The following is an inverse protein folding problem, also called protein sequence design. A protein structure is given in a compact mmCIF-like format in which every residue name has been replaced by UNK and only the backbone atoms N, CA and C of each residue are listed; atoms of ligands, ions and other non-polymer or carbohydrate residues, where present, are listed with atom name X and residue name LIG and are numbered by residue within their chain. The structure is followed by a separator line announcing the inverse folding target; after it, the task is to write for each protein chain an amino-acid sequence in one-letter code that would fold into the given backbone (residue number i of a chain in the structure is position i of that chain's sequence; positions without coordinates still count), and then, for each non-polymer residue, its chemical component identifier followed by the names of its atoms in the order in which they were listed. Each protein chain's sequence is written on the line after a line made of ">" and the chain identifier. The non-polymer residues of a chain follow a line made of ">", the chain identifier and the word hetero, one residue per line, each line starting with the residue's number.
data_IF_231215071805
#
_entry.id   IF_231215071805
#
_cell.length_a   1.000
_cell.length_b   1.000
_cell.length_c   1.000
_cell.angle_alpha   90.00
_cell.angle_beta   90.00
_cell.angle_gamma   90.00
#
_symmetry.space_group_name_H-M   'P 1'
#
loop_
_entity.id
_entity.type
_entity.pdbx_description
1 polymer ?
#
# COMPACT_ATOMS: atom_id res chain seq x y z
N UNK A 1 -5.52 6.40 20.35
CA UNK A 1 -5.22 5.29 20.99
C UNK A 1 -4.35 4.39 19.86
N UNK A 2 -3.51 3.27 20.07
CA UNK A 2 -2.76 2.27 19.39
C UNK A 2 -3.25 1.66 18.52
N UNK A 3 -2.67 1.46 17.32
CA UNK A 3 -3.57 0.64 16.36
C UNK A 3 -2.55 -0.94 15.86
N UNK A 4 -2.62 -1.61 15.54
CA UNK A 4 -2.01 -2.79 14.78
C UNK A 4 -2.59 -2.54 13.08
N UNK A 5 -1.63 -2.74 12.23
CA UNK A 5 -1.89 -2.92 10.91
C UNK A 5 -1.47 -4.11 10.59
N UNK A 6 -2.07 -5.22 10.09
CA UNK A 6 -1.52 -6.18 9.48
C UNK A 6 -0.97 -6.51 8.10
N UNK A 7 0.74 -6.73 8.03
CA UNK A 7 0.50 -7.09 6.42
C UNK A 7 0.61 -8.46 6.15
N UNK A 8 -0.06 -7.93 5.30
CA UNK A 8 -0.61 -9.78 4.18
C UNK A 8 0.67 -10.18 3.73
N UNK A 9 1.60 -10.55 4.28
CA UNK A 9 2.98 -10.90 3.42
C UNK A 9 2.69 -12.54 3.28
N UNK A 10 1.39 -12.83 2.36
CA UNK A 10 1.41 -14.02 1.91
C UNK A 10 1.23 -14.21 0.51
N UNK A 11 1.21 -15.30 0.34
CA UNK A 11 0.94 -15.47 -1.33
C UNK A 11 -0.55 -16.23 -2.05
N UNK A 12 -1.33 -16.44 -1.09
CA UNK A 12 -2.45 -17.36 -1.02
C UNK A 12 -3.60 -16.34 -0.51
N UNK A 13 -4.48 -16.00 -1.93
CA UNK A 13 -5.80 -14.54 -2.02
C UNK A 13 -6.54 -15.29 -1.06
N UNK A 14 -6.88 -16.24 -0.98
CA UNK A 14 -7.93 -17.52 0.05
C UNK A 14 -7.07 -16.97 1.41
N UNK A 15 -6.26 -17.48 1.53
CA UNK A 15 -5.55 -16.95 3.45
C UNK A 15 -5.66 -15.70 3.49
N UNK A 16 -5.60 -14.61 2.47
CA UNK A 16 -5.40 -13.20 2.42
C UNK A 16 -6.87 -12.82 2.86
N UNK A 17 -7.96 -13.40 2.42
CA UNK A 17 -9.36 -12.94 2.43
C UNK A 17 -9.58 -13.41 4.32
N UNK A 18 -9.42 -14.98 4.68
CA UNK A 18 -9.71 -15.46 5.47
C UNK A 18 -9.10 -14.20 6.46
N UNK A 19 -7.77 -14.23 6.48
CA UNK A 19 -7.08 -13.31 7.43
C UNK A 19 -8.03 -11.66 7.57
N UNK A 20 -8.05 -11.05 6.82
CA UNK A 20 -9.13 -9.88 6.73
C UNK A 20 -10.68 -10.47 7.63
N UNK A 21 -11.33 -11.19 6.91
CA UNK A 21 -12.56 -11.27 7.49
C UNK A 21 -12.79 -11.86 8.79
N UNK A 22 -11.58 -12.60 9.61
CA UNK A 22 -11.34 -12.92 10.92
C UNK A 22 -11.15 -11.80 11.85
N UNK A 23 -10.16 -10.82 11.01
CA UNK A 23 -9.07 -9.93 12.16
C UNK A 23 -9.97 -8.28 11.75
N UNK A 24 -10.79 -8.15 11.13
CA UNK A 24 -11.24 -6.65 10.79
C UNK A 24 -12.19 -6.09 11.37
N UNK A 25 -13.14 -6.86 12.19
CA UNK A 25 -13.70 -6.37 13.57
C UNK A 25 -13.08 -6.49 14.79
N UNK A 26 -11.46 -7.25 15.08
CA UNK A 26 -10.83 -7.28 16.42
C UNK A 26 -10.46 -5.64 16.91
N UNK A 27 -10.95 -5.51 17.97
CA UNK A 27 -10.60 -4.15 18.37
C UNK A 27 -8.82 -3.74 18.14
N UNK A 28 -8.81 -2.94 18.08
CA UNK A 28 -7.70 -2.14 17.76
C UNK A 28 -6.71 -2.63 16.43
N UNK A 29 -7.53 -3.14 15.25
CA UNK A 29 -6.87 -3.22 14.37
C UNK A 29 -7.42 -1.72 13.44
N UNK A 30 -6.57 -1.06 12.73
CA UNK A 30 -6.64 -0.19 12.12
C UNK A 30 -6.09 0.13 10.59
N UNK A 31 -6.18 -1.15 9.85
CA UNK A 31 -5.79 -1.15 8.57
C UNK A 31 -5.27 -2.67 7.69
N UNK A 32 -5.06 -2.02 6.85
CA UNK A 32 -3.93 -3.76 6.00
C UNK A 32 -2.83 -3.13 5.24
N UNK A 33 -1.86 -3.91 5.21
CA UNK A 33 -1.07 -3.59 4.22
C UNK A 33 -1.12 -4.69 3.23
N UNK A 34 -0.90 -4.50 1.95
CA UNK A 34 -0.60 -5.68 0.50
C UNK A 34 0.41 -5.01 0.42
N UNK A 35 1.13 -6.34 -0.26
CA UNK A 35 3.07 -6.13 -0.86
C UNK A 35 2.75 -7.03 -1.98
N UNK A 36 3.84 -7.29 -2.97
CA UNK A 36 4.22 -7.62 -3.64
C UNK A 36 3.92 -9.30 -4.06
N UNK A 37 3.85 -9.83 -3.22
CA UNK A 37 3.54 -11.54 -2.81
C UNK A 37 1.92 -11.55 -3.20
N UNK A 38 0.92 -10.53 -3.04
CA UNK A 38 -0.38 -10.52 -3.47
C UNK A 38 -0.38 -10.10 -4.54
N UNK A 39 0.10 -9.01 -5.05
CA UNK A 39 0.20 -8.19 -6.43
C UNK A 39 0.34 -8.63 -7.15
N UNK A 40 1.71 -9.42 -7.34
CA UNK A 40 2.40 -9.78 -8.46
C UNK A 40 1.43 -10.71 -9.07
N UNK A 41 0.69 -12.22 -8.55
CA UNK A 41 0.20 -12.86 -8.73
C UNK A 41 -1.43 -12.65 -9.42
N UNK A 42 -2.00 -11.96 -8.37
CA UNK A 42 -3.19 -11.76 -8.78
C UNK A 42 -3.89 -10.46 -9.06
N UNK A 43 -2.86 -9.08 -9.18
CA UNK A 43 -3.18 -7.85 -9.54
C UNK A 43 -3.88 -6.76 -8.11
N UNK A 44 -3.02 -5.70 -7.71
CA UNK A 44 -3.75 -4.91 -7.08
C UNK A 44 -4.90 -4.79 -7.07
N UNK A 45 -6.10 -4.42 -8.05
CA UNK A 45 -7.32 -3.78 -8.07
C UNK A 45 -8.03 -5.75 -7.70
N UNK A 46 -7.31 -7.02 -7.65
CA UNK A 46 -8.57 -7.58 -6.85
C UNK A 46 -8.13 -8.15 -5.52
N UNK A 47 -7.04 -7.99 -5.12
CA UNK A 47 -6.42 -7.64 -4.11
C UNK A 47 -7.28 -7.02 -2.99
N UNK A 48 -7.52 -5.81 -4.01
CA UNK A 48 -8.63 -4.54 -2.78
C UNK A 48 -9.76 -5.06 -2.88
N UNK A 49 -10.33 -5.71 -3.75
CA UNK A 49 -11.45 -6.23 -3.97
C UNK A 49 -11.97 -6.89 -3.27
N UNK A 50 -10.72 -8.04 -2.87
CA UNK A 50 -11.16 -9.24 -1.68
C UNK A 50 -11.22 -8.94 -0.57
N UNK A 51 -10.15 -7.72 -0.12
CA UNK A 51 -10.27 -7.22 1.25
C UNK A 51 -11.79 -6.26 1.53
N UNK A 52 -12.47 -5.40 0.52
CA UNK A 52 -13.47 -4.62 0.26
C UNK A 52 -14.91 -4.81 0.46
N UNK A 53 -14.79 -6.50 0.25
CA UNK A 53 -16.19 -7.49 1.17
C UNK A 53 -16.16 -7.38 2.10
N UNK A 54 -15.23 -7.18 3.12
CA UNK A 54 -15.18 -7.49 4.96
C UNK A 54 -14.89 -6.12 5.23
N UNK A 55 -14.54 -5.32 4.93
CA UNK A 55 -13.96 -3.67 5.56
C UNK A 55 -14.04 -2.32 4.98
N UNK A 56 -14.38 -1.33 5.28
CA UNK A 56 -13.97 0.12 4.81
C UNK A 56 -12.54 0.35 5.32
N UNK A 57 -11.48 -0.40 6.51
CA UNK A 57 -10.49 -0.28 7.07
C UNK A 57 -9.88 0.44 5.98
N UNK A 58 -8.43 1.44 6.05
CA UNK A 58 -7.22 1.47 5.42
C UNK A 58 -6.71 0.09 4.40
N UNK A 59 -6.21 0.41 3.69
CA UNK A 59 -5.19 -0.19 3.11
C UNK A 59 -4.47 0.19 2.18
N UNK A 60 -3.11 -0.14 2.40
CA UNK A 60 -1.91 0.27 2.04
C UNK A 60 -1.23 -0.27 1.46
N UNK A 61 -0.54 0.75 0.17
CA UNK A 61 0.56 -0.37 -0.76
C UNK A 61 1.09 -0.37 -0.68
N UNK A 62 2.20 -1.34 0.01
CA UNK A 62 3.57 -1.79 0.10
C UNK A 62 4.12 -2.06 -1.26
N UNK A 63 4.80 -1.17 -2.09
CA UNK A 63 5.72 -1.88 -3.33
C UNK A 63 6.46 -1.96 -3.05
N UNK A 64 7.51 -1.62 -2.00
CA UNK A 64 8.89 -1.47 -1.89
C UNK A 64 9.70 -0.43 -2.94
N UNK A 65 9.53 -0.86 -4.16
CA UNK A 65 9.97 0.05 -5.12
C UNK A 65 9.53 1.34 -5.43
N UNK A 66 8.22 1.76 -5.61
CA UNK A 66 8.05 3.31 -5.44
C UNK A 66 8.79 4.23 -4.61
N UNK A 67 9.03 5.18 -5.30
CA UNK A 67 9.49 6.56 -5.17
C UNK A 67 11.04 6.74 -5.95
N UNK A 68 11.66 5.43 -6.21
CA UNK A 68 12.94 5.20 -7.06
C UNK A 68 12.88 5.76 -8.58
N UNK A 69 11.93 6.06 -9.67
CA UNK A 69 12.15 6.51 -10.96
C UNK A 69 11.70 7.53 -10.91
N UNK A 70 11.43 8.21 -12.60
CA UNK A 70 11.52 9.68 -12.39
C UNK A 70 10.01 9.82 -12.55
N UNK A 71 9.54 11.55 -11.94
CA UNK A 71 8.67 11.64 -11.76
C UNK A 71 7.15 11.45 -12.41
N UNK A 72 7.60 11.64 -13.92
CA UNK A 72 6.14 11.32 -15.19
C UNK A 72 5.68 9.52 -14.96
N UNK A 73 6.70 8.69 -14.08
CA UNK A 73 6.54 7.53 -13.56
C UNK A 73 5.40 7.24 -12.35
N UNK A 74 5.99 8.53 -11.39
CA UNK A 74 4.98 8.39 -10.28
C UNK A 74 3.58 9.01 -10.59
N UNK A 75 3.78 9.97 -11.41
CA UNK A 75 1.86 9.96 -11.79
C UNK A 75 1.24 9.10 -12.37
N UNK A 76 1.67 8.15 -13.32
CA UNK A 76 1.80 6.64 -13.49
C UNK A 76 0.91 5.73 -12.18
N UNK A 77 2.01 5.44 -11.83
CA UNK A 77 1.81 4.90 -10.63
C UNK A 77 1.32 4.97 -9.21
N UNK A 78 0.47 6.50 -9.27
CA UNK A 78 -0.37 6.59 -8.23
C UNK A 78 -1.98 6.91 -8.54
N UNK A 79 -2.06 6.73 -10.32
CA UNK A 79 -3.22 6.86 -10.64
C UNK A 79 -3.47 5.38 -10.75
N UNK A 80 -2.89 4.53 -11.26
CA UNK A 80 -3.10 3.44 -11.08
C UNK A 80 -3.18 2.31 -9.80
N UNK A 81 -3.00 3.03 -8.69
CA UNK A 81 -3.01 2.67 -7.05
C UNK A 81 -4.17 3.04 -7.06
N UNK A 82 -4.54 4.92 -7.38
CA UNK A 82 -5.91 5.18 -6.84
C UNK A 82 -7.06 4.30 -7.33
N UNK A 83 -7.30 3.76 -8.60
CA UNK A 83 -7.90 3.47 -9.76
C UNK A 83 -7.99 1.57 -9.04
N UNK A 84 -7.27 1.14 -8.55
CA UNK A 84 -7.24 -0.22 -7.77
C UNK A 84 -7.95 -0.27 -6.30
N UNK A 85 -8.17 1.31 -5.59
CA UNK A 85 -8.62 1.36 -4.81
C UNK A 85 -8.09 1.70 -3.02
N UNK A 86 -6.70 1.52 -3.23
CA UNK A 86 -6.08 1.92 -2.02
C UNK A 86 -6.08 2.77 -1.66
N UNK A 87 -5.64 3.19 -0.30
CA UNK A 87 -5.95 4.67 0.28
C UNK A 87 -4.38 5.19 0.72
N UNK A 88 -3.25 4.71 0.69
CA UNK A 88 -1.95 5.06 1.03
C UNK A 88 -1.50 3.81 0.03
N UNK A 89 -0.29 5.02 -0.10
CA UNK A 89 1.58 4.23 -0.72
C UNK A 89 2.35 4.38 0.21
N UNK A 90 3.73 3.63 0.13
CA UNK A 90 4.71 3.52 0.94
C UNK A 90 5.28 4.03 -0.61
N UNK A 91 6.16 4.91 0.00
CA UNK A 91 7.79 5.03 -0.94
C UNK A 91 9.24 5.19 -0.39
N UNK A 92 9.76 5.00 -1.12
CA UNK A 92 12.05 5.03 -0.86
C UNK A 92 11.77 5.75 -1.62
N UNK A 93 12.21 6.87 -1.91
CA UNK A 93 12.59 7.76 -2.35
C UNK A 93 14.05 7.76 -2.46
N UNK A 94 15.01 7.06 -3.25
CA UNK A 94 16.36 6.43 -3.52
C UNK A 94 16.81 7.57 -4.57
N UNK A 95 15.95 8.52 -5.12
CA UNK A 95 16.68 9.22 -6.15
C UNK A 95 16.65 10.89 -6.00
N UNK A 96 16.63 11.42 -4.35
CA UNK A 96 16.97 12.41 -3.79
C UNK A 96 15.09 12.92 -3.54
N UNK A 97 15.57 14.14 -3.15
CA UNK A 97 14.79 15.04 -2.51
C UNK A 97 13.57 15.80 -3.18
N UNK A 98 14.28 16.02 -4.91
CA UNK A 98 13.52 16.33 -5.81
C UNK A 98 12.26 15.48 -6.14
N UNK A 99 12.75 14.25 -6.54
CA UNK A 99 11.81 13.07 -6.96
C UNK A 99 11.29 12.75 -5.90
N UNK A 100 11.15 12.56 -4.64
CA UNK A 100 10.35 12.69 -3.69
C UNK A 100 9.30 13.34 -3.45
N UNK A 101 9.92 14.75 -3.70
CA UNK A 101 8.25 15.84 -3.38
C UNK A 101 7.31 15.38 -4.55
N UNK A 102 7.71 15.70 -6.00
CA UNK A 102 7.15 15.02 -6.96
C UNK A 102 6.13 13.65 -7.01
N UNK A 103 6.61 12.73 -6.26
CA UNK A 103 5.94 11.53 -6.35
C UNK A 103 5.21 11.80 -5.27
N UNK A 104 5.33 12.76 -4.11
CA UNK A 104 4.45 13.28 -3.02
C UNK A 104 3.61 14.20 -3.39
N UNK A 105 3.64 14.71 -4.09
CA UNK A 105 2.47 16.04 -5.11
C UNK A 105 1.59 14.98 -5.62
N UNK A 106 2.31 14.38 -6.63
CA UNK A 106 1.32 13.26 -7.54
C UNK A 106 0.43 12.54 -6.82
N UNK A 107 0.72 11.85 -5.65
CA UNK A 107 -0.14 11.03 -4.97
C UNK A 107 -1.28 11.87 -4.54
N UNK A 108 -1.33 12.65 -3.75
CA UNK A 108 -1.86 14.15 -3.30
C UNK A 108 -2.91 14.61 -4.34
N UNK A 109 -2.26 14.60 -5.74
CA UNK A 109 -2.78 14.96 -7.09
C UNK A 109 -4.37 13.82 -7.28
N UNK A 110 -4.18 12.51 -6.67
CA UNK A 110 -5.09 11.75 -7.08
C UNK A 110 -5.98 11.22 -5.97
N UNK A 111 -5.60 12.24 -4.52
CA UNK A 111 -6.04 12.13 -3.30
C UNK A 111 -5.53 10.65 -2.54
N UNK A 112 -4.44 10.24 -3.03
CA UNK A 112 -3.80 8.89 -2.07
C UNK A 112 -3.29 9.69 -1.16
N UNK A 113 -2.82 9.21 0.09
CA UNK A 113 -2.13 9.37 1.32
C UNK A 113 -0.65 8.77 1.16
N UNK A 114 0.31 9.71 1.76
CA UNK A 114 1.55 8.46 1.50
C UNK A 114 2.33 8.78 2.78
N UNK A 115 3.06 7.30 3.26
CA UNK A 115 3.98 7.23 4.14
C UNK A 115 5.33 7.26 3.19
N UNK A 116 6.35 8.05 3.95
CA UNK A 116 7.77 8.07 3.28
C UNK A 116 8.42 6.99 4.48
N UNK A 117 9.67 6.27 3.85
CA UNK A 117 10.35 5.21 4.53
C UNK A 117 11.66 6.16 4.65
N UNK A 118 11.65 5.95 5.97
CA UNK A 118 12.89 6.63 6.50
C UNK A 118 14.20 5.88 7.36
N UNK A 119 13.25 4.87 7.81
CA UNK A 119 14.44 3.77 8.67
C UNK A 119 14.00 2.23 8.29
N UNK A 120 14.59 1.18 8.41
CA UNK A 120 14.64 -0.45 7.54
C UNK A 120 14.80 -0.99 9.29
N UNK A 121 14.01 -1.93 9.52
CA UNK A 121 14.37 -2.83 10.62
C UNK A 121 15.56 -3.57 10.32
N UNK A 122 15.54 -4.09 9.54
CA UNK A 122 16.54 -5.11 8.64
C UNK A 122 17.95 -4.46 9.07
N UNK A 123 19.12 -5.19 9.09
CA UNK A 123 20.59 -4.68 8.96
C UNK A 123 20.53 -4.41 7.66
N UNK A 124 21.60 -3.34 7.69
CA UNK A 124 22.07 -2.95 5.76
C UNK A 124 22.70 -4.77 5.32
#
# INVERSE_FOLDING_TARGET
>A
MKTIIPALDVDDLELAEKIVKETCKVKGIGGYKVGFSLVIPFGLKKVVQTIRKYTELPIIYDHQKAGTDIPDTGEIFMKVCKDAGVDAVIIFPAMGPVTEEEWIKAAHGVGLKVIVGGEMTHPG
#
